data_IF_633436309411
#
_entry.id   IF_633436309411
#
_cell.length_a   1.000
_cell.length_b   1.000
_cell.length_c   1.000
_cell.angle_alpha   90.00
_cell.angle_beta   90.00
_cell.angle_gamma   90.00
#
_symmetry.space_group_name_H-M   'P 1'
#
loop_
_entity.id
_entity.type
_entity.pdbx_description
1 polymer ?
#
# COMPACT_ATOMS: atom_id res chain seq x y z
N UNK A 1 -9.79 -9.32 -4.18
CA UNK A 1 -9.02 -8.21 -4.23
C UNK A 1 -7.36 -8.16 -4.32
N UNK A 2 -6.89 -7.87 -5.33
CA UNK A 2 -5.17 -7.69 -5.27
C UNK A 2 -5.14 -6.58 -5.02
N UNK A 3 -3.26 -6.80 -4.41
CA UNK A 3 -2.60 -5.63 -3.97
C UNK A 3 -2.41 -4.59 -4.52
N UNK A 4 -2.52 -4.66 -6.56
CA UNK A 4 -2.67 -4.07 -7.28
C UNK A 4 -4.05 -2.53 -7.58
N UNK A 5 -4.92 -3.72 -7.38
CA UNK A 5 -6.40 -2.98 -7.39
C UNK A 5 -6.36 -2.01 -6.12
N UNK A 6 -6.16 -2.38 -5.22
CA UNK A 6 -5.63 -1.29 -3.60
C UNK A 6 -4.45 -0.15 -4.04
N UNK A 7 -3.66 -0.77 -4.76
CA UNK A 7 -2.72 0.46 -5.30
C UNK A 7 -3.42 1.16 -5.25
N UNK A 8 -4.38 1.03 -6.51
CA UNK A 8 -4.58 1.93 -7.87
C UNK A 8 -6.01 2.81 -6.48
N UNK A 9 -6.66 2.11 -5.75
CA UNK A 9 -7.65 3.00 -5.08
C UNK A 9 -7.09 4.24 -4.31
N UNK A 10 -5.54 3.84 -3.37
CA UNK A 10 -5.20 4.46 -2.65
C UNK A 10 -4.38 5.39 -3.86
N UNK A 11 -4.18 5.34 -5.01
CA UNK A 11 -3.89 6.76 -5.80
C UNK A 11 -4.71 7.55 -6.03
N UNK A 12 -6.42 6.61 -6.65
CA UNK A 12 -7.36 7.84 -7.02
C UNK A 12 -7.92 8.40 -5.44
N UNK A 13 -7.73 8.22 -4.22
CA UNK A 13 -8.15 8.47 -2.79
C UNK A 13 -7.19 9.95 -3.10
N UNK A 14 -5.81 9.55 -3.33
CA UNK A 14 -4.66 10.78 -3.13
C UNK A 14 -5.02 11.82 -4.02
N UNK A 15 -5.40 11.56 -6.02
CA UNK A 15 -5.87 12.55 -6.59
C UNK A 15 -7.14 13.15 -6.16
N UNK A 16 -7.94 12.52 -5.48
CA UNK A 16 -9.13 13.29 -5.14
C UNK A 16 -9.25 14.22 -4.33
N UNK A 17 -8.36 13.89 -3.37
CA UNK A 17 -7.58 14.72 -1.81
C UNK A 17 -6.97 15.87 -2.25
N UNK A 18 -6.53 15.79 -3.84
CA UNK A 18 -5.08 16.55 -4.36
C UNK A 18 -4.00 16.74 -3.20
N UNK A 19 -3.73 15.20 -3.02
CA UNK A 19 -2.87 14.83 -2.27
C UNK A 19 -1.36 14.65 -3.46
N UNK A 20 -0.74 15.66 -3.46
CA UNK A 20 0.67 15.47 -4.48
C UNK A 20 1.44 14.04 -4.04
N UNK A 21 1.95 14.36 -2.37
CA UNK A 21 3.02 13.50 -1.79
C UNK A 21 2.43 12.94 -0.45
N UNK A 22 2.16 11.57 -0.09
CA UNK A 22 2.27 11.57 1.48
C UNK A 22 3.30 10.67 2.41
N UNK A 23 3.11 10.60 3.52
CA UNK A 23 4.06 9.59 4.32
C UNK A 23 2.48 8.44 5.00
N UNK A 24 3.03 7.35 5.09
CA UNK A 24 1.86 5.89 5.26
C UNK A 24 2.44 5.41 6.26
N UNK A 25 1.13 5.10 7.21
CA UNK A 25 1.19 4.41 7.92
C UNK A 25 0.17 3.39 7.54
N UNK A 26 1.07 1.96 7.27
CA UNK A 26 -0.09 0.76 7.04
C UNK A 26 -0.13 -0.43 7.87
N UNK A 27 -0.71 -0.69 8.33
CA UNK A 27 -0.92 -2.29 9.36
C UNK A 27 -1.16 -3.45 8.56
N UNK A 28 -0.76 -4.06 8.60
CA UNK A 28 -1.24 -5.92 7.75
C UNK A 28 -1.40 -6.04 6.34
N UNK A 29 -2.17 -5.79 5.74
CA UNK A 29 -2.85 -5.70 4.14
C UNK A 29 -2.55 -4.07 3.86
N UNK A 30 -2.94 -3.25 4.79
CA UNK A 30 -2.79 -1.68 4.22
C UNK A 30 -0.88 -1.27 4.07
N UNK A 31 -0.34 -2.29 4.82
CA UNK A 31 0.88 -1.58 4.61
C UNK A 31 1.36 -2.63 3.29
N UNK A 32 1.25 -3.99 2.47
CA UNK A 32 1.50 -4.31 1.33
C UNK A 32 0.40 -3.77 0.43
N UNK A 33 -0.18 -3.03 0.73
CA UNK A 33 -1.18 -2.08 -0.52
C UNK A 33 -0.26 -1.11 -0.42
N UNK A 34 0.61 -0.06 0.35
CA UNK A 34 1.04 0.67 0.05
C UNK A 34 2.51 0.47 -0.25
N UNK A 35 3.02 -0.78 -0.30
CA UNK A 35 4.42 -1.45 -1.11
C UNK A 35 3.74 -1.49 -2.27
N UNK A 36 2.64 -1.88 -2.74
CA UNK A 36 1.83 -1.76 -4.40
C UNK A 36 1.90 -0.63 -4.84
N UNK A 37 1.60 0.32 -3.97
CA UNK A 37 1.65 1.38 -4.08
C UNK A 37 2.68 2.22 -4.78
N UNK A 38 3.92 2.15 -3.57
CA UNK A 38 5.30 2.76 -4.22
C UNK A 38 5.92 2.14 -4.88
N UNK A 39 5.21 0.90 -5.56
CA UNK A 39 6.05 0.74 -7.09
C UNK A 39 5.67 0.51 -8.43
N UNK A 40 4.37 1.47 -8.23
CA UNK A 40 3.01 1.74 -9.10
C UNK A 40 3.28 3.16 -9.35
N UNK A 41 3.52 4.12 -8.30
CA UNK A 41 3.59 5.66 -8.25
C UNK A 41 4.57 6.22 -7.38
N UNK A 42 6.05 5.83 -6.83
CA UNK A 42 6.97 6.51 -6.27
C UNK A 42 7.09 7.62 -6.07
N UNK A 43 6.67 8.54 -6.69
CA UNK A 43 6.75 9.74 -6.47
C UNK A 43 5.55 10.19 -5.23
N UNK A 44 4.50 9.53 -5.53
CA UNK A 44 3.52 9.64 -4.10
C UNK A 44 3.90 9.27 -2.91
N UNK A 45 4.91 8.24 -2.87
CA UNK A 45 5.81 8.50 -1.22
C UNK A 45 6.71 9.02 -0.29
N UNK A 46 6.24 9.82 0.63
CA UNK A 46 7.30 10.41 1.24
C UNK A 46 8.03 9.34 2.10
N UNK A 47 7.34 8.36 2.69
CA UNK A 47 7.35 7.37 3.47
C UNK A 47 6.54 6.48 3.59
N UNK A 48 6.84 4.98 4.27
CA UNK A 48 6.10 4.26 4.76
C UNK A 48 6.68 3.90 6.01
N UNK A 49 5.67 3.59 6.82
CA UNK A 49 5.96 2.90 8.56
C UNK A 49 4.89 1.29 7.95
N UNK A 50 5.52 0.47 8.13
CA UNK A 50 5.08 -0.91 8.00
C UNK A 50 4.87 -1.40 9.14
N UNK A 51 3.45 -1.63 9.98
CA UNK A 51 3.17 -2.56 11.20
C UNK A 51 3.01 -3.40 11.19
N UNK A 52 3.53 -4.93 11.83
CA UNK A 52 3.08 -6.22 11.04
C UNK A 52 3.06 -6.84 10.33
N UNK A 53 3.85 -6.06 9.36
CA UNK A 53 3.94 -7.15 7.60
C UNK A 53 5.20 -6.96 7.79
N UNK A 54 5.67 -8.49 6.55
CA UNK A 54 6.66 -8.39 5.89
C UNK A 54 5.73 -8.26 4.57
N UNK A 55 6.88 -8.20 3.75
CA UNK A 55 6.99 -8.54 1.79
C UNK A 55 6.98 -9.98 1.89
N UNK A 56 6.25 -10.76 2.35
CA UNK A 56 6.42 -12.26 2.38
C UNK A 56 5.07 -12.24 1.97
N UNK A 57 4.52 -13.85 1.56
CA UNK A 57 3.38 -14.73 0.77
C UNK A 57 3.18 -15.23 2.65
N UNK A 58 2.03 -15.22 2.91
CA UNK A 58 1.77 -15.54 3.78
C UNK A 58 0.94 -16.87 3.35
N UNK A 59 1.29 -18.21 3.22
CA UNK A 59 0.89 -19.28 2.74
C UNK A 59 0.17 -19.72 4.13
N UNK A 60 -1.45 -19.32 4.14
CA UNK A 60 -2.39 -20.25 4.82
C UNK A 60 -2.68 -21.80 4.61
N UNK A 61 -1.94 -22.68 5.54
CA UNK A 61 -1.95 -23.78 5.59
C UNK A 61 -3.06 -24.46 5.74
N UNK A 62 -3.58 -25.32 4.76
CA UNK A 62 -4.83 -25.97 4.83
C UNK A 62 -4.97 -26.52 5.78
N UNK A 63 -6.26 -26.04 7.04
CA UNK A 63 -6.76 -27.22 7.95
C UNK A 63 -6.97 -28.16 7.62
#
# INVERSE_FOLDING_TARGET
>A
MTYSAMAQDLLDTLNESQIEKATFIGHSMGGKAVMALSALAPERIAGLVAIDIAPVDYHVSPS
#
